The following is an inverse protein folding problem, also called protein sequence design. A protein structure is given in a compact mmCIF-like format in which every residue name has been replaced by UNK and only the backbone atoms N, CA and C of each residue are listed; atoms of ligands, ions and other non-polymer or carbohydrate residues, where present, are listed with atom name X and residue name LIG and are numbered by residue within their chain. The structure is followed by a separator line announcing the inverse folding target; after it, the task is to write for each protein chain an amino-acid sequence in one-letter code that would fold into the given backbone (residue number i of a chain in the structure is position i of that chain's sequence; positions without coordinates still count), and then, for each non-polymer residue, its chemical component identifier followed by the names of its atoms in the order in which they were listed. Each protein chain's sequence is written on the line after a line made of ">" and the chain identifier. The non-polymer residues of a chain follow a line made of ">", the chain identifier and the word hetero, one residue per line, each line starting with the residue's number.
data_IF_933079369649
#
_entry.id   IF_933079369649
#
_cell.length_a   1.000
_cell.length_b   1.000
_cell.length_c   1.000
_cell.angle_alpha   90.00
_cell.angle_beta   90.00
_cell.angle_gamma   90.00
#
_symmetry.space_group_name_H-M   'P 1'
#
loop_
_entity.id
_entity.type
_entity.pdbx_description
1 polymer ?
#
# COMPACT_ATOMS: atom_id res chain seq x y z
N UNK A 1 11.14 9.47 2.94
CA UNK A 1 11.34 7.79 3.16
C UNK A 1 13.00 7.49 2.55
N UNK A 2 13.79 6.60 3.25
CA UNK A 2 14.84 6.54 2.58
C UNK A 2 15.00 4.59 2.26
N UNK A 3 15.01 4.36 1.47
CA UNK A 3 15.72 2.60 1.22
C UNK A 3 16.55 2.21 0.53
N UNK A 4 17.27 1.12 1.02
CA UNK A 4 18.47 0.39 -0.21
C UNK A 4 17.75 -0.33 -1.69
N UNK A 5 18.25 0.11 -2.53
CA UNK A 5 17.99 -0.74 -3.78
C UNK A 5 18.23 -2.37 -3.74
N UNK A 6 17.12 -3.07 -3.82
CA UNK A 6 17.37 -4.11 -3.66
C UNK A 6 17.83 -4.46 -4.70
N UNK A 7 18.52 -4.23 -6.01
CA UNK A 7 19.16 -4.13 -7.23
C UNK A 7 20.81 -3.79 -7.05
N UNK A 8 20.96 -2.42 -6.65
CA UNK A 8 22.42 -1.84 -6.68
C UNK A 8 22.39 -1.47 -5.26
N UNK A 9 21.89 -1.89 -3.65
CA UNK A 9 22.08 -2.07 -2.58
C UNK A 9 22.51 -0.25 -2.70
N UNK A 10 22.33 0.77 -3.08
CA UNK A 10 22.50 2.00 -3.12
C UNK A 10 20.97 2.30 -2.01
N UNK A 11 21.41 3.50 -1.17
CA UNK A 11 20.44 3.93 -0.12
C UNK A 11 19.72 5.28 -1.20
N UNK A 12 18.72 5.00 -1.59
CA UNK A 12 17.59 6.30 -1.97
C UNK A 12 16.98 6.75 -1.25
N UNK A 13 16.41 8.00 -1.44
CA UNK A 13 15.41 9.19 -1.31
C UNK A 13 14.09 8.20 -2.27
N UNK A 14 13.07 8.22 -1.42
CA UNK A 14 11.56 7.64 -2.33
C UNK A 14 10.99 9.21 -3.28
N UNK A 15 11.83 10.29 -2.76
CA UNK A 15 11.98 11.58 -3.32
C UNK A 15 12.44 11.87 -4.72
N UNK A 16 13.48 10.92 -4.63
CA UNK A 16 15.02 10.74 -5.74
C UNK A 16 14.23 10.20 -7.20
N UNK A 17 12.68 9.50 -6.89
CA UNK A 17 12.09 8.78 -7.89
C UNK A 17 11.44 9.80 -8.78
N UNK A 18 12.02 9.89 -10.09
CA UNK A 18 11.25 10.68 -11.17
C UNK A 18 10.28 9.93 -12.00
N UNK A 19 10.50 8.64 -12.04
CA UNK A 19 9.91 7.67 -12.72
C UNK A 19 9.25 6.86 -12.42
N UNK A 20 7.51 6.95 -12.22
CA UNK A 20 6.77 5.90 -11.33
C UNK A 20 5.82 5.11 -12.84
N UNK A 21 5.53 4.14 -12.99
CA UNK A 21 4.67 3.66 -13.46
C UNK A 21 3.72 2.59 -12.98
N UNK A 22 2.50 2.14 -13.85
CA UNK A 22 1.37 1.13 -13.64
C UNK A 22 2.21 0.32 -14.17
N UNK A 23 1.64 -0.94 -13.62
CA UNK A 23 1.98 -2.65 -14.32
C UNK A 23 0.66 -3.07 -13.60
N UNK A 24 -0.42 -3.31 -14.23
CA UNK A 24 -2.01 -3.80 -13.98
C UNK A 24 -2.41 -3.09 -12.65
N UNK A 25 -2.80 -3.81 -11.56
CA UNK A 25 -2.57 -3.51 -10.12
C UNK A 25 -1.14 -2.40 -9.52
N UNK A 26 -0.24 -2.90 -9.83
CA UNK A 26 1.01 -2.86 -8.91
C UNK A 26 1.47 -1.20 -9.38
N UNK A 27 2.25 -0.84 -8.33
CA UNK A 27 3.21 0.41 -8.76
C UNK A 27 4.61 0.20 -8.72
N UNK A 28 5.04 0.45 -9.82
CA UNK A 28 6.75 0.39 -10.35
C UNK A 28 7.36 1.89 -10.23
N UNK A 29 8.32 1.35 -9.30
CA UNK A 29 9.58 3.00 -9.39
C UNK A 29 10.91 2.45 -9.90
N UNK A 30 11.23 3.27 -10.98
CA UNK A 30 12.57 3.46 -11.31
C UNK A 30 13.43 3.83 -10.29
N UNK A 31 14.46 2.99 -10.03
CA UNK A 31 15.73 3.37 -9.18
C UNK A 31 16.56 4.73 -10.32
N UNK A 32 16.84 5.65 -9.69
CA UNK A 32 18.01 6.58 -10.45
C UNK A 32 19.02 6.23 -10.55
N UNK A 33 19.41 5.75 -9.61
CA UNK A 33 20.76 5.59 -9.62
C UNK A 33 21.08 4.45 -10.55
N UNK A 34 20.42 2.72 -10.82
CA UNK A 34 20.55 1.85 -12.00
C UNK A 34 19.82 1.89 -12.18
N UNK A 35 18.78 2.46 -12.64
CA UNK A 35 17.92 2.40 -13.92
C UNK A 35 16.86 1.00 -13.78
N UNK A 36 17.24 0.32 -12.47
CA UNK A 36 16.20 -0.82 -12.12
C UNK A 36 14.87 -1.17 -12.08
N UNK A 37 13.94 -1.36 -12.67
CA UNK A 37 12.45 -1.45 -11.78
C UNK A 37 12.19 -1.94 -10.90
N UNK A 38 11.52 -1.02 -9.87
CA UNK A 38 10.99 -1.83 -8.16
C UNK A 38 10.25 -1.62 -8.19
N UNK A 39 8.86 -2.50 -7.55
CA UNK A 39 8.07 -3.11 -6.82
C UNK A 39 8.31 -2.88 -5.78
N UNK A 40 6.79 -2.67 -4.59
CA UNK A 40 6.69 -3.61 -3.84
C UNK A 40 6.20 -4.50 -3.73
N UNK A 41 6.36 -5.41 -3.01
CA UNK A 41 6.07 -6.37 -2.67
C UNK A 41 4.73 -7.36 -3.09
N UNK A 42 4.07 -7.85 -3.92
CA UNK A 42 2.76 -8.08 -4.32
C UNK A 42 2.14 -8.74 -3.31
N UNK A 43 2.80 -9.53 -2.49
CA UNK A 43 1.82 -9.72 -1.47
C UNK A 43 1.16 -8.67 -0.36
N UNK A 44 1.91 -8.17 0.19
CA UNK A 44 2.38 -6.57 0.79
C UNK A 44 1.18 -5.81 0.32
N UNK A 45 1.50 -5.75 -1.14
CA UNK A 45 0.66 -3.97 -2.11
C UNK A 45 -0.58 -5.13 -2.04
N UNK A 46 -1.23 -6.07 -2.02
CA UNK A 46 -2.07 -6.82 -1.91
C UNK A 46 -2.77 -6.94 -0.90
N UNK A 47 -2.40 -7.01 0.29
CA UNK A 47 -2.59 -6.74 1.52
C UNK A 47 -3.34 -5.50 2.02
N UNK A 48 -2.30 -4.36 1.50
CA UNK A 48 -2.68 -2.97 1.82
C UNK A 48 -3.73 -2.43 1.02
N UNK A 49 -4.06 -2.99 -0.42
CA UNK A 49 -4.99 -2.88 -0.90
C UNK A 49 -6.58 -2.94 -0.35
N UNK A 50 -6.53 -4.78 0.33
CA UNK A 50 -7.58 -5.15 1.00
C UNK A 50 -7.81 -4.50 2.01
N UNK A 51 -7.01 -4.18 2.51
CA UNK A 51 -7.39 -3.10 4.00
C UNK A 51 -8.16 -1.97 3.81
N UNK A 52 -7.22 -1.33 2.49
CA UNK A 52 -8.15 0.01 2.33
C UNK A 52 -9.39 -0.45 1.70
N UNK A 53 -9.50 -0.97 1.14
CA UNK A 53 -11.27 -1.67 0.34
C UNK A 53 -11.99 -1.90 1.66
N UNK A 54 -11.28 -2.82 2.67
CA UNK A 54 -12.93 -3.52 3.77
C UNK A 54 -12.68 -1.94 4.78
N UNK A 55 -11.76 -1.10 4.72
CA UNK A 55 -11.93 0.44 5.34
C UNK A 55 -12.86 1.44 4.72
N UNK A 56 -12.98 1.14 3.22
CA UNK A 56 -13.62 2.10 2.05
C UNK A 56 -15.31 1.29 2.29
N UNK A 57 -15.44 0.18 2.24
CA UNK A 57 -17.26 -0.69 2.02
C UNK A 57 -17.54 -0.71 3.42
N UNK A 58 -16.77 -0.81 5.15
CA UNK A 58 -17.60 -0.60 6.05
C UNK A 58 -17.57 0.79 6.38
N UNK A 59 -16.92 1.57 5.74
CA UNK A 59 -17.21 3.28 6.01
C UNK A 59 -18.51 3.62 5.08
N UNK A 60 -18.57 2.92 3.95
CA UNK A 60 -19.66 3.26 2.83
C UNK A 60 -20.88 2.81 3.51
N UNK A 61 -20.79 1.44 4.09
CA UNK A 61 -21.77 0.71 4.98
C UNK A 61 -22.50 1.44 5.56
N UNK A 62 -22.00 1.84 6.87
CA UNK A 62 -21.96 3.32 8.16
C UNK A 62 -22.24 4.35 7.47
N UNK A 63 -21.89 5.03 6.89
CA UNK A 63 -22.39 6.41 6.54
C UNK A 63 -23.99 6.54 6.26
N UNK A 64 -24.00 5.30 5.08
CA UNK A 64 -25.68 5.50 4.38
C UNK A 64 -26.45 4.57 5.56
N UNK A 65 -25.96 3.84 6.68
CA UNK A 65 -26.76 3.03 7.41
C UNK A 65 -27.98 2.56 6.68
N UNK A 66 -26.62 1.51 6.06
CA UNK A 66 -27.39 0.30 5.13
C UNK A 66 -27.61 -0.71 5.82
N UNK A 67 -27.21 -0.99 7.22
CA UNK A 67 -26.92 -1.91 8.46
C UNK A 67 -26.84 -1.51 9.79
N UNK A 68 -28.08 -0.70 10.01
CA UNK A 68 -27.67 -0.26 11.50
C UNK A 68 -27.74 -0.67 12.72
N UNK A 69 -27.84 -1.93 12.83
CA UNK A 69 -27.67 -2.86 13.96
C UNK A 69 -26.26 -3.66 14.11
N UNK A 70 -25.22 -2.80 12.65
CA UNK A 70 -23.66 -3.30 12.94
C UNK A 70 -22.81 -2.18 12.71
N UNK A 71 -23.62 -1.20 13.12
CA UNK A 71 -22.82 0.31 13.33
C UNK A 71 -21.42 -0.07 13.65
N UNK A 72 -21.09 -0.55 15.10
CA UNK A 72 -20.02 -0.87 15.85
C UNK A 72 -19.23 -1.71 15.31
N UNK A 73 -19.54 -2.88 14.66
CA UNK A 73 -18.75 -3.31 13.58
C UNK A 73 -18.23 -3.31 12.48
N UNK A 74 -18.85 -2.87 11.82
CA UNK A 74 -18.50 -2.12 10.77
C UNK A 74 -17.14 -0.97 10.81
N UNK A 75 -17.31 -0.30 12.38
CA UNK A 75 -16.44 0.74 12.61
C UNK A 75 -15.51 0.14 12.71
N UNK A 76 -15.36 -0.94 14.13
CA UNK A 76 -14.18 -1.58 14.06
C UNK A 76 -13.28 -2.67 12.74
N UNK A 77 -13.78 -3.01 11.78
CA UNK A 77 -13.98 -3.32 10.49
C UNK A 77 -12.89 -2.16 10.05
N UNK A 78 -13.84 -0.78 9.70
CA UNK A 78 -12.39 -0.06 9.18
C UNK A 78 -11.46 0.49 9.92
N UNK A 79 -11.19 -0.08 11.16
CA UNK A 79 -10.57 0.45 12.16
C UNK A 79 -9.47 -0.57 11.84
N UNK A 80 -9.50 -2.22 11.72
CA UNK A 80 -8.88 -3.19 11.40
C UNK A 80 -7.78 -2.90 9.90
N UNK A 81 -9.04 -2.58 9.24
CA UNK A 81 -8.36 -2.30 7.74
C UNK A 81 -7.65 -1.24 7.44
N UNK A 82 -7.86 0.22 8.04
CA UNK A 82 -6.75 1.15 7.85
C UNK A 82 -5.72 0.83 8.56
N UNK A 83 -5.64 0.26 9.79
CA UNK A 83 -3.99 -0.18 10.36
C UNK A 83 -3.22 -0.87 9.95
N UNK A 84 -4.34 -2.36 9.46
CA UNK A 84 -3.20 -3.04 8.30
C UNK A 84 -2.88 -2.16 7.11
N UNK A 85 -3.59 -1.67 6.42
CA UNK A 85 -3.03 -0.41 5.22
C UNK A 85 -1.70 0.33 5.83
N UNK A 86 -1.68 0.47 6.52
CA UNK A 86 -0.80 1.48 7.66
C UNK A 86 0.41 0.81 8.16
N UNK A 87 0.43 -0.53 8.66
CA UNK A 87 1.71 -0.95 9.17
C UNK A 87 2.16 -1.74 7.47
N UNK A 88 1.55 -2.43 6.80
CA UNK A 88 1.71 -1.93 5.45
C UNK A 88 2.49 -1.27 4.48
N UNK A 89 2.03 0.08 4.81
CA UNK A 89 2.37 0.80 3.96
C UNK A 89 3.84 1.36 5.21
N UNK A 90 4.22 1.41 5.93
CA UNK A 90 5.53 1.62 6.64
C UNK A 90 6.34 0.50 6.82
N UNK A 91 6.02 -0.58 6.59
CA UNK A 91 7.07 -1.96 6.12
C UNK A 91 7.40 -2.65 4.90
N UNK A 92 6.61 -1.57 4.27
CA UNK A 92 6.71 -2.17 2.74
C UNK A 92 7.98 -2.39 2.15
N UNK A 93 8.16 -3.64 1.96
CA UNK A 93 9.44 -4.11 1.28
C UNK A 93 9.13 -3.53 -0.18
N UNK A 94 10.74 -3.11 -0.58
CA UNK A 94 10.83 -3.08 -2.33
C UNK A 94 11.62 -4.46 -2.67
N UNK A 95 11.22 -5.11 -4.38
CA UNK A 95 11.48 -6.16 -4.61
C UNK A 95 12.45 -5.22 -6.46
N UNK A 96 13.32 -6.16 -6.52
CA UNK A 96 13.13 -5.86 -8.35
C UNK A 96 11.62 -6.75 -8.90
N UNK A 97 11.36 -6.43 -9.75
CA UNK A 97 10.69 -6.45 -10.76
C UNK A 97 11.17 -7.75 -11.87
#
# INVERSE_FOLDING_TARGET
>A
MKFDCPACQKNINNMDIKERRRKGIFKQAQCPECNAWLRMNPVMESIKTAGLLVLLVSSLLNVFRVMPALEAQLSIAAIIGVSLALIVTLTAKMEKV
#
